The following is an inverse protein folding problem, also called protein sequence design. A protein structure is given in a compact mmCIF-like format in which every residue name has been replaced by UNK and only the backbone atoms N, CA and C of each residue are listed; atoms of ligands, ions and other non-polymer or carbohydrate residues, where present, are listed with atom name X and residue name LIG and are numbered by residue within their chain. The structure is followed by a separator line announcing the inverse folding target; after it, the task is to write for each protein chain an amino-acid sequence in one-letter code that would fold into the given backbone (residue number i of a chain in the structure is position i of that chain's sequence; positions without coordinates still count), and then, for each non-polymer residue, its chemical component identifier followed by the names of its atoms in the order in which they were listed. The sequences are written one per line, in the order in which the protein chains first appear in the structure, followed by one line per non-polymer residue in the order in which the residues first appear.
data_IF_230436143472
#
_entry.id   IF_230436143472
#
_cell.length_a   1.000
_cell.length_b   1.000
_cell.length_c   1.000
_cell.angle_alpha   90.00
_cell.angle_beta   90.00
_cell.angle_gamma   90.00
#
_symmetry.space_group_name_H-M   'P 1'
#
loop_
_entity.id
_entity.type
_entity.pdbx_description
1 polymer ?
#
# COMPACT_ATOMS: atom_id res chain seq x y z
N UNK A 1 22.63 0.61 28.02
CA UNK A 1 21.32 1.55 28.08
C UNK A 1 20.91 2.22 26.42
N UNK A 2 19.87 1.75 25.83
CA UNK A 2 19.59 2.45 24.54
C UNK A 2 19.55 3.74 24.69
N UNK A 3 20.88 4.92 23.90
CA UNK A 3 20.54 6.06 23.78
C UNK A 3 19.14 6.91 23.26
N UNK A 4 18.53 7.27 23.64
CA UNK A 4 17.08 7.59 23.64
C UNK A 4 17.17 9.57 23.05
N UNK A 5 16.76 10.11 22.12
CA UNK A 5 16.84 11.56 21.33
C UNK A 5 15.79 12.01 21.55
N UNK A 6 15.44 13.43 21.32
CA UNK A 6 14.31 14.03 21.47
C UNK A 6 13.87 13.78 20.09
N UNK A 7 12.76 13.42 19.60
CA UNK A 7 12.04 13.72 18.51
C UNK A 7 10.59 14.85 18.33
N UNK A 8 10.88 15.74 18.07
CA UNK A 8 10.01 16.63 17.68
C UNK A 8 9.09 17.32 15.96
N UNK A 9 8.01 16.68 16.09
CA UNK A 9 7.45 17.29 14.74
C UNK A 9 6.34 17.78 14.89
N UNK A 10 6.20 18.97 14.18
CA UNK A 10 4.65 19.73 14.12
C UNK A 10 3.69 19.47 13.40
N UNK A 11 2.68 19.28 13.63
CA UNK A 11 1.43 18.43 13.13
C UNK A 11 0.14 19.33 13.41
N UNK A 12 -0.98 19.44 12.93
CA UNK A 12 -2.30 19.91 12.70
C UNK A 12 -2.79 19.63 13.95
N UNK A 13 -3.44 20.61 14.68
CA UNK A 13 -4.12 19.99 16.43
C UNK A 13 -5.19 19.38 15.91
N UNK A 14 -5.85 19.27 14.84
CA UNK A 14 -7.23 17.98 15.06
C UNK A 14 -6.72 17.35 13.96
N UNK A 15 -5.65 16.92 13.24
CA UNK A 15 -5.04 15.71 13.08
C UNK A 15 -4.19 15.39 14.11
N UNK A 16 -3.73 15.59 14.79
CA UNK A 16 -3.64 15.50 16.47
C UNK A 16 -4.39 14.52 17.37
N UNK A 17 -5.27 15.20 17.45
CA UNK A 17 -6.70 14.69 17.73
C UNK A 17 -6.92 13.39 17.68
N UNK A 18 -7.38 13.59 15.97
CA UNK A 18 -8.31 12.60 15.43
C UNK A 18 -7.07 10.99 15.51
N UNK A 19 -5.87 11.13 15.00
CA UNK A 19 -4.62 10.15 15.45
C UNK A 19 -4.48 9.75 16.96
N UNK A 20 -4.44 10.66 17.64
CA UNK A 20 -4.74 10.17 19.27
C UNK A 20 -6.37 9.35 19.08
N UNK A 21 -6.97 10.13 19.14
CA UNK A 21 -8.52 8.84 19.31
C UNK A 21 -8.13 7.52 18.66
N UNK A 22 -8.07 7.47 17.36
CA UNK A 22 -7.94 6.32 16.49
C UNK A 22 -6.77 5.04 17.04
N UNK A 23 -5.69 5.61 17.84
CA UNK A 23 -4.26 5.06 18.29
C UNK A 23 -5.08 4.47 20.19
N UNK A 24 -5.62 5.36 20.32
CA UNK A 24 -6.67 5.32 21.61
C UNK A 24 -7.61 3.96 21.77
N UNK A 25 -8.58 3.38 21.15
CA UNK A 25 -9.25 2.95 20.63
C UNK A 25 -8.49 1.75 20.27
N UNK A 26 -7.15 1.61 19.63
CA UNK A 26 -6.27 0.52 19.61
C UNK A 26 -5.27 0.22 20.18
N UNK A 27 -5.53 0.77 21.83
CA UNK A 27 -4.99 0.26 22.36
C UNK A 27 -3.26 1.05 23.04
N UNK A 28 -3.23 1.98 22.13
CA UNK A 28 -2.16 2.98 21.70
C UNK A 28 -1.64 4.28 22.10
N UNK A 29 -0.32 4.63 22.76
CA UNK A 29 -0.47 6.02 22.23
C UNK A 29 0.30 6.56 21.05
N UNK A 30 0.13 8.04 20.68
CA UNK A 30 0.85 8.46 18.92
C UNK A 30 1.95 8.21 18.81
N UNK A 31 3.00 8.29 20.30
CA UNK A 31 4.31 8.50 20.26
C UNK A 31 4.71 6.57 19.92
N UNK A 32 3.99 5.78 20.30
CA UNK A 32 4.01 4.56 20.15
C UNK A 32 3.93 4.12 18.82
N UNK A 33 2.71 4.62 18.06
CA UNK A 33 2.67 4.09 17.07
C UNK A 33 4.06 5.53 16.19
N UNK A 34 3.91 6.29 16.07
CA UNK A 34 5.14 6.64 15.65
C UNK A 34 6.40 5.60 15.28
N UNK A 35 6.89 5.23 16.52
CA UNK A 35 7.98 4.25 16.96
C UNK A 35 7.82 3.10 15.76
N UNK A 36 6.54 2.70 15.68
CA UNK A 36 6.46 1.81 15.14
C UNK A 36 6.44 1.43 13.64
N UNK A 37 6.05 2.81 12.87
CA UNK A 37 5.92 3.71 11.71
C UNK A 37 7.53 3.28 11.43
N UNK A 38 8.42 4.02 12.21
CA UNK A 38 10.07 4.21 11.41
C UNK A 38 10.41 2.69 11.61
N UNK A 39 10.20 1.90 12.74
CA UNK A 39 11.14 0.94 12.73
C UNK A 39 10.47 0.15 11.17
N UNK A 40 9.20 0.08 11.15
CA UNK A 40 8.67 -0.83 9.76
C UNK A 40 9.02 -0.11 8.08
N UNK A 41 9.49 1.39 8.37
CA UNK A 41 10.06 2.00 7.21
C UNK A 41 11.21 1.70 7.19
N UNK A 42 12.37 1.12 8.21
CA UNK A 42 13.37 0.92 7.69
C UNK A 42 13.29 -0.46 7.60
N UNK A 43 12.41 -1.54 7.83
CA UNK A 43 12.20 -2.52 7.37
C UNK A 43 12.33 -2.96 5.92
N UNK A 44 11.23 -2.27 6.00
CA UNK A 44 10.42 -1.79 4.38
C UNK A 44 11.53 -1.31 3.43
N UNK A 45 12.63 -0.79 3.77
CA UNK A 45 13.65 0.42 3.17
C UNK A 45 12.68 1.77 2.54
N UNK A 46 11.60 1.65 2.79
CA UNK A 46 11.28 2.59 1.98
C UNK A 46 9.18 3.25 3.30
N UNK A 47 8.69 3.50 2.43
CA UNK A 47 7.52 3.82 3.91
C UNK A 47 6.90 2.80 3.79
N UNK A 48 5.99 2.29 5.12
CA UNK A 48 5.85 0.71 5.84
C UNK A 48 4.35 0.38 4.98
N UNK A 49 3.38 1.99 3.97
CA UNK A 49 2.63 1.30 2.98
C UNK A 49 2.59 1.89 2.24
N UNK A 50 1.59 1.60 1.16
CA UNK A 50 1.80 1.88 -0.39
C UNK A 50 1.59 3.02 -0.35
N UNK A 51 2.51 4.16 -0.88
CA UNK A 51 1.83 6.05 -0.89
C UNK A 51 1.87 5.77 -2.61
N UNK A 52 0.10 5.55 -2.56
CA UNK A 52 -0.41 6.05 -4.09
C UNK A 52 -1.32 7.18 -3.54
N UNK A 53 -1.33 7.88 -5.08
CA UNK A 53 -2.29 9.00 -4.98
C UNK A 53 -3.64 8.10 -4.83
N UNK A 54 -4.78 8.33 -4.78
CA UNK A 54 -5.88 7.56 -4.46
C UNK A 54 -6.73 7.18 -5.98
N UNK A 55 -5.87 7.47 -6.97
CA UNK A 55 -6.41 7.30 -8.50
C UNK A 55 -5.16 6.19 -9.30
N UNK A 56 -5.44 5.06 -9.26
CA UNK A 56 -5.16 4.22 -10.05
C UNK A 56 -3.85 4.80 -11.42
N UNK A 57 -2.84 4.30 -11.16
CA UNK A 57 -1.93 5.61 -12.30
C UNK A 57 -2.30 4.72 -13.80
N UNK A 58 -2.01 6.20 -14.44
CA UNK A 58 -2.99 5.96 -15.76
C UNK A 58 -2.54 4.62 -16.46
N UNK A 59 -1.17 4.00 -16.40
CA UNK A 59 -0.99 2.47 -16.71
C UNK A 59 -2.10 1.48 -15.97
N UNK A 60 -1.95 1.45 -14.77
CA UNK A 60 -3.09 0.45 -14.09
C UNK A 60 -4.78 0.96 -15.09
N UNK A 61 -4.99 1.90 -14.92
CA UNK A 61 -5.89 2.34 -15.88
C UNK A 61 -6.28 1.43 -17.04
N UNK A 62 -5.14 1.27 -17.94
CA UNK A 62 -4.99 1.51 -19.37
C UNK A 62 -4.86 -0.17 -19.22
N UNK A 63 -3.98 -1.09 -18.38
CA UNK A 63 -3.89 -1.88 -18.29
C UNK A 63 -5.31 -2.44 -17.76
N UNK A 64 -6.57 -2.30 -16.93
CA UNK A 64 -7.73 -2.64 -16.57
C UNK A 64 -8.64 -2.73 -17.46
N UNK A 65 -8.27 -1.37 -18.52
CA UNK A 65 -9.12 -0.96 -19.82
C UNK A 65 -9.29 -2.61 -20.65
N UNK A 66 -7.74 -2.72 -21.07
CA UNK A 66 -7.44 -3.43 -22.01
C UNK A 66 -7.73 -4.85 -21.41
N UNK A 67 -7.74 -5.27 -20.33
CA UNK A 67 -7.88 -6.81 -20.02
C UNK A 67 -9.53 -7.07 -20.26
N UNK A 68 -10.07 -5.34 -19.55
CA UNK A 68 -11.87 -5.55 -20.23
C UNK A 68 -12.24 -5.95 -21.77
N UNK A 69 -11.21 -4.97 -22.35
CA UNK A 69 -11.28 -5.07 -24.11
C UNK A 69 -11.19 -6.71 -24.47
N UNK A 70 -9.91 -7.21 -24.06
CA UNK A 70 -9.46 -8.66 -24.22
C UNK A 70 -10.23 -9.71 -23.65
N UNK A 71 -11.34 -9.41 -21.97
CA UNK A 71 -12.53 -10.32 -22.18
C UNK A 71 -13.45 -10.81 -23.06
N UNK A 72 -13.75 -9.25 -23.46
CA UNK A 72 -15.33 -9.36 -24.14
C UNK A 72 -14.43 -9.35 -25.62
N UNK A 73 -13.67 -9.66 -26.48
CA UNK A 73 -13.24 -9.94 -27.67
C UNK A 73 -12.99 -11.44 -27.85
N UNK A 74 -14.04 -12.12 -28.71
CA UNK A 74 -14.57 -13.44 -29.03
C UNK A 74 -13.06 -13.59 -29.58
N UNK A 75 -12.23 -12.85 -30.64
CA UNK A 75 -10.93 -13.34 -31.12
C UNK A 75 -9.77 -13.71 -30.57
N UNK A 76 -9.83 -12.89 -28.85
CA UNK A 76 -8.61 -13.38 -27.96
C UNK A 76 -8.86 -14.88 -27.41
N UNK A 77 -6.96 -15.33 -27.89
CA UNK A 77 -7.00 -16.83 -27.10
C UNK A 77 -7.45 -16.72 -25.64
N UNK A 78 -8.57 -17.34 -24.95
CA UNK A 78 -8.98 -18.05 -23.80
C UNK A 78 -8.31 -19.41 -23.83
N UNK A 79 -8.05 -19.70 -22.36
CA UNK A 79 -7.26 -20.67 -21.76
C UNK A 79 -8.57 -21.31 -21.28
N UNK A 80 -8.84 -22.65 -21.06
CA UNK A 80 -9.88 -23.39 -20.80
C UNK A 80 -8.62 -24.19 -19.54
N UNK A 81 -7.70 -24.24 -19.70
CA UNK A 81 -6.83 -24.77 -18.68
C UNK A 81 -5.90 -24.02 -18.38
N UNK A 82 -5.33 -24.35 -16.57
CA UNK A 82 -4.66 -23.37 -16.13
C UNK A 82 -3.24 -24.10 -16.35
N UNK A 83 -2.58 -24.86 -16.51
CA UNK A 83 -1.52 -25.34 -17.29
C UNK A 83 -1.04 -24.72 -18.18
N UNK A 84 -1.99 -24.60 -19.58
CA UNK A 84 -1.87 -24.10 -20.76
C UNK A 84 -1.26 -22.43 -20.90
N UNK A 85 -2.32 -21.75 -19.73
CA UNK A 85 -2.03 -20.38 -19.09
C UNK A 85 -0.46 -19.95 -18.69
N UNK A 86 -0.17 -21.04 -18.04
CA UNK A 86 1.17 -20.66 -17.32
C UNK A 86 2.09 -21.13 -17.96
N UNK A 87 1.78 -21.93 -19.12
CA UNK A 87 2.69 -22.48 -19.67
C UNK A 87 3.50 -21.14 -21.02
N UNK A 88 2.14 -20.60 -21.64
CA UNK A 88 2.74 -19.40 -22.34
C UNK A 88 3.22 -18.20 -21.42
N UNK A 89 2.81 -18.03 -20.33
CA UNK A 89 3.06 -16.82 -19.45
C UNK A 89 4.96 -16.97 -18.94
N UNK A 90 5.15 -17.79 -18.92
CA UNK A 90 6.50 -18.39 -18.39
C UNK A 90 7.40 -18.23 -20.05
N UNK A 91 6.92 -17.60 -21.18
CA UNK A 91 7.59 -18.24 -22.49
C UNK A 91 8.19 -17.00 -22.83
#
# INVERSE_FOLDING_TARGET
MADTTTFSVRMDTELKKQCEALYGELGMNLTTAINVFLRQSLRAGGFPFDVRLEKPSQKTIAAMLEAERIAKDPNVKGYTDLDEMFAELKK
#
